data_IF_549559906646
#
_entry.id   IF_549559906646
#
_cell.length_a   1.000
_cell.length_b   1.000
_cell.length_c   1.000
_cell.angle_alpha   90.00
_cell.angle_beta   90.00
_cell.angle_gamma   90.00
#
_symmetry.space_group_name_H-M   'P 1'
#
loop_
_entity.id
_entity.type
_entity.pdbx_description
1 polymer ?
#
# COMPACT_ATOMS: atom_id res chain seq x y z
N UNK A 1 -19.90 8.54 17.00
CA UNK A 1 -18.83 9.14 16.98
C UNK A 1 -17.90 8.14 16.69
N UNK A 2 -17.13 8.06 15.84
CA UNK A 2 -15.88 7.28 15.35
C UNK A 2 -16.21 5.55 15.32
N UNK A 3 -16.61 5.30 14.08
CA UNK A 3 -16.42 4.05 13.82
C UNK A 3 -15.31 3.29 13.49
N UNK A 4 -14.30 3.04 13.98
CA UNK A 4 -12.95 2.65 13.79
C UNK A 4 -12.73 1.84 13.61
N UNK A 5 -13.48 0.92 12.21
CA UNK A 5 -13.22 0.02 11.19
C UNK A 5 -11.58 -0.20 10.70
N UNK A 6 -11.05 -1.11 11.80
CA UNK A 6 -9.72 -1.67 11.01
C UNK A 6 -10.38 -2.17 10.02
N UNK A 7 -9.86 -1.51 8.95
CA UNK A 7 -10.15 -1.65 7.17
C UNK A 7 -9.33 -3.30 7.28
N UNK A 8 -9.67 -4.89 7.55
CA UNK A 8 -9.14 -5.56 7.83
C UNK A 8 -9.61 -5.94 5.94
N UNK A 9 -7.96 -5.67 5.50
CA UNK A 9 -8.05 -5.99 4.61
C UNK A 9 -7.93 -7.64 4.08
N UNK A 10 -8.61 -8.37 3.63
CA UNK A 10 -8.44 -9.82 3.37
C UNK A 10 -7.45 -10.63 2.90
N UNK A 11 -7.67 -11.83 2.82
CA UNK A 11 -6.15 -12.23 2.16
C UNK A 11 -6.06 -12.39 1.07
N UNK A 12 -7.25 -12.67 0.23
CA UNK A 12 -7.21 -12.72 -0.93
C UNK A 12 -6.94 -11.36 -1.64
N UNK A 13 -7.36 -10.31 -0.89
CA UNK A 13 -6.74 -8.56 -1.42
C UNK A 13 -5.47 -8.64 -1.28
N UNK A 14 -4.66 -9.10 -0.23
CA UNK A 14 -3.00 -8.82 -0.29
C UNK A 14 -2.93 -9.85 -1.36
N UNK A 15 -3.08 -10.66 -1.79
CA UNK A 15 -2.55 -11.69 -2.84
C UNK A 15 -3.00 -11.16 -4.17
N UNK A 16 -4.39 -10.74 -4.20
CA UNK A 16 -4.49 -9.53 -5.47
C UNK A 16 -3.31 -8.70 -5.53
N UNK A 17 -3.34 -7.99 -4.64
CA UNK A 17 -2.23 -6.84 -4.69
C UNK A 17 -0.76 -7.35 -4.43
N UNK A 18 -0.50 -8.71 -4.20
CA UNK A 18 0.69 -9.01 -4.75
C UNK A 18 0.97 -9.58 -6.39
N UNK A 19 -0.23 -10.03 -7.19
CA UNK A 19 0.31 -10.52 -8.38
C UNK A 19 0.17 -9.29 -8.74
N UNK A 20 -0.69 -7.75 -8.62
CA UNK A 20 -0.53 -6.69 -9.15
C UNK A 20 1.00 -6.13 -9.49
N UNK A 21 1.27 -6.95 -7.96
CA UNK A 21 2.95 -6.19 -8.07
C UNK A 21 3.92 -6.58 -8.90
N UNK A 22 4.14 -8.01 -9.00
CA UNK A 22 4.55 -9.23 -10.38
C UNK A 22 4.05 -8.33 -11.58
N UNK A 23 2.94 -7.54 -12.12
CA UNK A 23 2.76 -7.35 -13.42
C UNK A 23 3.81 -6.06 -13.35
N UNK A 24 4.32 -5.71 -12.40
CA UNK A 24 4.74 -4.30 -12.15
C UNK A 24 4.06 -2.86 -12.15
N UNK A 25 2.50 -3.07 -11.59
CA UNK A 25 1.81 -2.06 -11.77
C UNK A 25 2.12 -0.81 -10.37
N UNK A 26 1.82 0.13 -10.92
CA UNK A 26 2.08 1.23 -10.40
C UNK A 26 1.03 1.66 -8.95
N UNK A 27 1.53 1.83 -7.72
CA UNK A 27 1.14 1.82 -6.47
C UNK A 27 -0.36 2.65 -6.61
N UNK A 28 -0.39 3.45 -7.51
CA UNK A 28 -1.83 4.23 -7.99
C UNK A 28 -3.03 3.48 -8.56
N UNK A 29 -2.12 2.49 -9.75
CA UNK A 29 -2.85 1.91 -10.21
C UNK A 29 -3.50 0.29 -9.31
N UNK A 30 -2.96 -0.02 -8.19
CA UNK A 30 -3.12 -0.78 -7.37
C UNK A 30 -4.33 -0.26 -6.33
N UNK A 31 -4.21 1.25 -6.11
CA UNK A 31 -4.88 1.55 -5.04
C UNK A 31 -6.61 1.89 -5.78
N UNK A 32 -6.23 2.18 -7.13
CA UNK A 32 -7.59 2.09 -8.07
C UNK A 32 -8.16 0.53 -8.23
N UNK A 33 -7.42 -0.05 -8.50
CA UNK A 33 -8.20 -1.49 -8.78
C UNK A 33 -8.85 -1.96 -7.67
N UNK A 34 -8.35 -1.88 -6.11
CA UNK A 34 -8.48 -2.47 -4.88
C UNK A 34 -9.05 -1.61 -3.81
N UNK A 35 -9.20 -0.30 -4.54
CA UNK A 35 -9.94 0.10 -3.60
C UNK A 35 -9.18 0.76 -2.06
N UNK A 36 -8.29 0.22 -2.02
CA UNK A 36 -7.52 0.27 -0.31
C UNK A 36 -7.21 1.41 -0.39
N UNK A 37 -6.91 2.24 1.49
CA UNK A 37 -6.24 3.02 1.15
C UNK A 37 -4.99 3.36 0.96
N UNK A 38 -4.69 4.63 0.71
CA UNK A 38 -3.04 4.64 0.04
C UNK A 38 -2.11 4.17 1.18
N UNK A 39 -2.51 4.79 2.63
CA UNK A 39 -1.94 4.85 3.93
C UNK A 39 -1.30 3.27 4.08
N UNK A 40 -2.92 2.87 3.79
CA UNK A 40 -2.55 1.37 4.22
C UNK A 40 -1.39 0.50 3.17
N UNK A 41 -1.67 0.33 2.09
CA UNK A 41 -1.16 -0.21 0.44
C UNK A 41 0.58 0.50 1.04
N UNK A 42 0.97 2.05 1.79
CA UNK A 42 2.41 2.48 1.83
C UNK A 42 2.91 1.55 2.98
N UNK A 43 2.12 1.56 4.07
CA UNK A 43 2.49 0.41 5.32
C UNK A 43 3.08 -1.06 4.75
N UNK A 44 1.95 -1.65 4.15
CA UNK A 44 2.43 -3.24 3.08
C UNK A 44 3.09 -3.30 2.87
N UNK A 45 3.43 -2.33 1.52
CA UNK A 45 4.70 -2.05 0.61
C UNK A 45 5.78 -2.14 1.57
N UNK A 46 5.96 -1.08 2.75
CA UNK A 46 7.30 -0.91 3.44
C UNK A 46 7.12 -2.10 4.44
N UNK A 47 6.38 -2.56 5.19
CA UNK A 47 6.97 -3.83 5.67
C UNK A 47 7.03 -4.79 5.53
N UNK A 48 6.84 -5.02 3.80
CA UNK A 48 7.01 -6.10 3.13
C UNK A 48 9.11 -6.05 2.43
N UNK A 49 8.86 -4.33 1.85
CA UNK A 49 10.16 -3.84 1.53
C UNK A 49 11.42 -3.73 2.63
N UNK A 50 10.77 -3.84 4.18
CA UNK A 50 11.67 -3.21 4.90
C UNK A 50 12.34 -4.93 5.10
N UNK A 51 11.89 -5.90 5.41
CA UNK A 51 12.46 -6.63 5.29
C UNK A 51 13.63 -7.35 4.46
N UNK A 52 13.75 -6.89 2.96
CA UNK A 52 14.36 -6.64 2.32
C UNK A 52 15.17 -5.03 2.10
N UNK A 53 16.73 -5.47 2.43
CA UNK A 53 17.67 -4.22 2.75
C UNK A 53 17.37 -3.09 1.36
N UNK A 54 16.88 -2.59 0.78
CA UNK A 54 16.39 -2.16 -0.36
C UNK A 54 15.57 -0.51 0.13
N UNK A 55 16.46 0.21 0.58
CA UNK A 55 16.58 1.54 0.69
C UNK A 55 15.95 2.38 -0.36
N UNK A 56 14.55 2.21 -0.44
CA UNK A 56 13.80 3.36 -1.31
C UNK A 56 13.78 4.36 -0.51
N UNK A 57 14.09 5.38 -1.38
CA UNK A 57 14.06 7.00 -0.63
C UNK A 57 12.79 7.46 -0.81
N UNK A 58 11.67 7.27 0.25
CA UNK A 58 10.45 7.56 0.06
C UNK A 58 10.59 9.26 0.25
N UNK A 59 10.48 9.99 -0.46
CA UNK A 59 10.41 11.76 -0.57
C UNK A 59 8.95 12.13 0.02
N UNK A 60 8.63 12.19 1.09
CA UNK A 60 7.18 12.58 1.49
C UNK A 60 7.44 13.87 0.86
N UNK A 61 6.11 14.17 -0.08
CA UNK A 61 6.17 15.49 -0.89
C UNK A 61 5.03 16.49 0.26
N UNK A 62 5.73 17.32 0.02
CA UNK A 62 5.58 18.56 1.62
C UNK A 62 3.81 18.54 1.37
N UNK A 63 3.41 18.74 1.97
CA UNK A 63 1.64 19.29 3.04
C UNK A 63 2.21 20.54 2.44
N UNK A 64 1.69 21.13 1.53
CA UNK A 64 1.59 22.95 1.56
C UNK A 64 0.33 23.53 2.27
N UNK A 65 0.72 24.04 3.49
CA UNK A 65 -0.04 25.23 4.19
C UNK A 65 -1.31 25.38 3.47
#
# INVERSE_FOLDING_TARGET
MANSQKVYVNQETRELIDKLFLEKISLAGIILVTGVSEKWLQEYVNNKYTKVSQSIQCTKKNQVN
#
